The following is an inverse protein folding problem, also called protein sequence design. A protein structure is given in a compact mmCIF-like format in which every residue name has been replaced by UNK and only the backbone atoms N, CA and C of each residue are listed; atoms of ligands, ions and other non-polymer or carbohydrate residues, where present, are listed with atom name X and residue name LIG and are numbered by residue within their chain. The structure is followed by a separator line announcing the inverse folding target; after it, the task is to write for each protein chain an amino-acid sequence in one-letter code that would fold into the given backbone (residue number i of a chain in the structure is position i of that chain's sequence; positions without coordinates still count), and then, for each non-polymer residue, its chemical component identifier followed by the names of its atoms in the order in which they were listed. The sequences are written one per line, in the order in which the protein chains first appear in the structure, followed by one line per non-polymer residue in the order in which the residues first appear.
data_IF_402177089391
#
_entry.id   IF_402177089391
#
_cell.length_a   1.000
_cell.length_b   1.000
_cell.length_c   1.000
_cell.angle_alpha   90.00
_cell.angle_beta   90.00
_cell.angle_gamma   90.00
#
_symmetry.space_group_name_H-M   'P 1'
#
loop_
_entity.id
_entity.type
_entity.pdbx_description
1 polymer ?
#
# COMPACT_ATOMS: atom_id res chain seq x y z
N UNK A 1 9.31 49.60 7.89
CA UNK A 1 8.63 49.88 6.91
C UNK A 1 7.11 49.05 6.43
N UNK A 2 6.01 50.36 6.24
CA UNK A 2 5.12 49.77 6.71
C UNK A 2 4.08 48.65 5.21
N UNK A 3 3.72 48.17 6.17
CA UNK A 3 2.73 47.18 5.17
C UNK A 3 1.36 48.36 4.44
N UNK A 4 1.50 49.40 4.73
CA UNK A 4 0.48 50.58 3.81
C UNK A 4 1.33 50.83 3.14
N UNK A 5 2.54 50.84 2.60
CA UNK A 5 3.47 51.36 1.35
C UNK A 5 3.36 49.86 0.34
N UNK A 6 3.17 48.43 0.66
CA UNK A 6 3.16 47.67 0.07
C UNK A 6 1.75 47.38 -0.34
N UNK A 7 0.62 48.00 -0.14
CA UNK A 7 -0.96 47.94 -0.33
C UNK A 7 -1.10 48.71 -1.45
N UNK A 8 -0.89 50.07 -1.07
CA UNK A 8 -0.44 51.34 -2.21
C UNK A 8 0.38 51.09 -3.90
N UNK A 9 0.96 50.65 -3.52
CA UNK A 9 2.00 49.92 -4.27
C UNK A 9 1.28 48.64 -5.51
N UNK A 10 0.85 48.01 -4.75
CA UNK A 10 -0.46 47.01 -5.68
C UNK A 10 -1.51 47.40 -5.82
N UNK A 11 -1.88 48.60 -5.08
CA UNK A 11 -3.17 49.28 -5.99
C UNK A 11 -2.89 50.11 -7.82
N UNK A 12 -2.02 50.65 -7.46
CA UNK A 12 -1.05 51.49 -8.44
C UNK A 12 -0.98 50.50 -9.52
N UNK A 13 -0.04 49.15 -9.32
CA UNK A 13 0.31 48.63 -10.53
C UNK A 13 -0.89 47.89 -11.27
N UNK A 14 -2.03 47.15 -10.18
CA UNK A 14 -2.91 47.28 -10.98
C UNK A 14 -4.37 48.01 -11.62
N UNK A 15 -4.03 49.07 -11.37
CA UNK A 15 -4.64 49.97 -12.43
C UNK A 15 -3.81 50.65 -13.25
N UNK A 16 -2.55 50.71 -13.44
CA UNK A 16 -1.69 50.82 -14.05
C UNK A 16 -2.07 49.87 -15.47
N UNK A 17 -1.95 48.39 -14.56
CA UNK A 17 -2.43 47.34 -15.97
C UNK A 17 -3.86 47.19 -15.75
N UNK A 18 -4.82 47.73 -15.58
CA UNK A 18 -6.15 47.72 -15.88
C UNK A 18 -6.23 48.90 -17.18
N UNK A 19 -5.59 50.37 -16.81
CA UNK A 19 -5.43 51.27 -18.23
C UNK A 19 -4.74 51.09 -19.46
N UNK A 20 -3.28 49.93 -19.09
CA UNK A 20 -2.75 49.39 -20.02
C UNK A 20 -3.68 48.26 -21.30
N UNK A 21 -4.63 47.43 -20.60
CA UNK A 21 -5.61 46.24 -21.11
C UNK A 21 -6.36 47.29 -21.61
N UNK A 22 -6.73 48.65 -21.55
CA UNK A 22 -8.14 49.53 -22.06
C UNK A 22 -7.52 50.32 -23.25
N UNK A 23 -6.05 50.37 -23.87
CA UNK A 23 -5.31 50.70 -24.53
C UNK A 23 -5.10 50.22 -25.59
N UNK A 24 -5.49 48.88 -25.96
CA UNK A 24 -5.36 47.78 -27.18
C UNK A 24 -6.63 46.73 -27.58
N UNK A 25 -7.34 47.42 -27.80
CA UNK A 25 -8.83 47.30 -27.68
C UNK A 25 -8.62 46.12 -29.07
N UNK A 26 -7.36 45.77 -29.60
CA UNK A 26 -7.21 44.17 -30.56
C UNK A 26 -6.06 43.52 -30.30
N UNK A 27 -6.18 43.37 -28.65
CA UNK A 27 -5.62 42.45 -28.24
C UNK A 27 -6.58 41.39 -28.17
N UNK A 28 -6.58 40.22 -29.35
CA UNK A 28 -7.34 39.22 -29.39
C UNK A 28 -7.98 38.59 -28.06
N UNK A 29 -9.05 38.58 -28.20
CA UNK A 29 -9.65 37.47 -27.11
C UNK A 29 -8.49 35.95 -26.43
N UNK A 30 -8.25 36.62 -24.96
CA UNK A 30 -6.65 35.68 -24.05
C UNK A 30 -7.24 34.00 -25.09
N UNK A 31 -6.69 33.53 -26.35
CA UNK A 31 -6.71 32.04 -26.86
C UNK A 31 -6.40 31.14 -25.86
N UNK A 32 -8.05 30.25 -25.88
CA UNK A 32 -8.02 29.69 -24.54
C UNK A 32 -7.05 28.72 -24.30
N UNK A 33 -5.57 28.29 -24.85
CA UNK A 33 -4.46 27.90 -24.29
C UNK A 33 -3.90 29.15 -23.41
N UNK A 34 -3.91 30.51 -22.95
CA UNK A 34 -3.42 31.25 -22.19
C UNK A 34 -4.34 31.02 -21.03
N UNK A 35 -5.51 31.03 -20.98
CA UNK A 35 -6.78 30.68 -19.69
C UNK A 35 -5.70 29.45 -19.23
N UNK A 36 -5.63 28.82 -19.89
CA UNK A 36 -5.12 26.95 -19.43
C UNK A 36 -3.62 27.65 -18.40
N UNK A 37 -3.06 28.33 -19.26
CA UNK A 37 -1.61 28.31 -19.01
C UNK A 37 -1.74 28.53 -17.80
N UNK A 38 -2.39 30.07 -17.44
CA UNK A 38 -2.44 30.55 -16.32
C UNK A 38 -3.48 29.88 -14.97
N UNK A 39 -4.38 28.87 -15.66
CA UNK A 39 -4.57 28.62 -14.29
C UNK A 39 -3.87 27.20 -14.01
N UNK A 40 -3.09 26.82 -14.73
CA UNK A 40 -2.01 25.27 -14.67
C UNK A 40 -0.73 26.03 -13.90
N UNK A 41 -0.51 27.00 -14.55
CA UNK A 41 0.94 27.72 -13.85
C UNK A 41 1.18 27.29 -12.07
N UNK A 42 -0.02 28.21 -11.36
CA UNK A 42 0.42 27.67 -9.48
C UNK A 42 0.31 26.23 -9.42
N UNK A 43 -0.68 25.25 -10.04
CA UNK A 43 -0.48 23.82 -9.83
C UNK A 43 1.30 23.25 -10.06
N UNK A 44 1.61 23.80 -11.32
CA UNK A 44 2.68 23.42 -11.42
C UNK A 44 3.95 23.81 -10.45
N UNK A 45 3.99 24.82 -10.00
CA UNK A 45 4.99 25.59 -9.20
C UNK A 45 4.71 25.27 -7.96
N UNK A 46 3.34 24.79 -7.31
CA UNK A 46 3.12 24.13 -6.15
C UNK A 46 3.50 23.06 -6.18
N UNK A 47 3.71 22.35 -7.36
CA UNK A 47 3.89 20.50 -7.30
C UNK A 47 5.45 21.02 -7.04
N UNK A 48 6.25 21.55 -8.15
CA UNK A 48 7.69 21.73 -8.19
C UNK A 48 8.13 22.07 -6.41
N UNK A 49 7.73 22.99 -6.12
CA UNK A 49 7.95 23.52 -4.29
C UNK A 49 7.99 21.96 -3.35
N UNK A 50 6.49 21.71 -3.65
CA UNK A 50 6.48 20.30 -2.70
C UNK A 50 8.09 19.23 -2.48
N UNK A 51 8.03 18.98 -4.27
CA UNK A 51 9.39 18.82 -4.46
C UNK A 51 10.90 19.10 -4.28
N UNK A 52 10.46 19.77 -4.16
CA UNK A 52 11.97 20.90 -3.45
C UNK A 52 12.10 20.59 -2.31
N UNK A 53 11.10 21.17 -1.20
CA UNK A 53 10.81 20.79 0.05
C UNK A 53 10.72 19.42 0.35
N UNK A 54 10.56 18.59 -0.48
CA UNK A 54 10.79 17.20 0.18
C UNK A 54 12.29 16.52 -0.07
N UNK A 55 12.30 17.31 -1.45
CA UNK A 55 14.58 17.05 -1.51
C UNK A 55 15.10 17.23 -0.32
N UNK A 56 14.84 18.84 0.34
CA UNK A 56 15.87 19.36 1.50
C UNK A 56 15.33 18.77 2.79
N UNK A 57 14.48 18.30 3.11
CA UNK A 57 14.07 17.79 3.79
C UNK A 57 15.14 16.70 3.69
N UNK A 58 15.30 15.68 3.13
CA UNK A 58 15.40 14.51 2.54
C UNK A 58 17.57 14.49 3.13
N UNK A 59 17.43 15.91 2.15
CA UNK A 59 19.22 15.96 1.97
C UNK A 59 19.50 16.80 3.29
N UNK A 60 18.88 17.17 3.91
CA UNK A 60 19.06 18.36 5.16
C UNK A 60 19.55 16.88 5.94
N UNK A 61 17.96 16.06 6.49
CA UNK A 61 18.05 14.60 7.48
C UNK A 61 19.83 13.89 6.68
N UNK A 62 19.48 13.63 5.68
CA UNK A 62 21.25 12.87 5.04
C UNK A 62 22.47 13.15 5.92
N UNK A 63 22.54 14.98 5.61
CA UNK A 63 23.73 15.66 5.83
C UNK A 63 23.90 15.68 7.39
N UNK A 64 22.73 16.39 8.26
CA UNK A 64 22.83 16.32 9.78
C UNK A 64 22.61 15.26 10.25
N UNK A 65 22.34 14.15 9.86
CA UNK A 65 22.47 12.59 10.41
C UNK A 65 23.30 12.04 10.89
N UNK A 66 23.35 11.98 11.83
CA UNK A 66 24.78 10.81 12.23
C UNK A 66 25.14 9.81 11.52
N UNK A 67 26.18 9.84 10.39
CA UNK A 67 26.89 8.76 9.91
C UNK A 67 27.42 8.04 10.58
N UNK A 68 26.92 6.81 11.43
CA UNK A 68 27.30 5.88 12.18
C UNK A 68 27.54 4.57 11.38
N UNK A 69 28.85 3.98 10.95
CA UNK A 69 28.80 3.48 10.33
C UNK A 69 28.97 1.98 11.19
N UNK A 70 28.27 1.09 11.89
CA UNK A 70 28.39 -0.08 12.71
C UNK A 70 28.46 -1.34 11.88
N UNK A 71 29.16 -2.23 11.98
CA UNK A 71 28.68 -3.49 11.47
C UNK A 71 28.06 -4.17 11.03
N UNK A 72 26.81 -4.05 11.59
CA UNK A 72 25.78 -4.69 12.07
C UNK A 72 24.44 -3.51 11.23
N UNK A 73 24.91 -2.71 10.66
CA UNK A 73 23.61 -1.39 10.43
C UNK A 73 23.23 -1.66 8.74
N UNK A 74 23.49 -2.86 8.20
CA UNK A 74 23.49 -3.33 6.92
C UNK A 74 23.05 -4.35 7.05
N UNK A 75 22.71 -5.53 7.87
CA UNK A 75 21.97 -7.00 8.28
C UNK A 75 20.30 -6.67 8.49
N UNK A 76 19.74 -7.47 7.87
CA UNK A 76 18.07 -7.38 8.69
C UNK A 76 18.12 -7.86 9.73
N UNK A 77 17.19 -6.75 10.47
CA UNK A 77 17.41 -7.35 11.91
C UNK A 77 16.03 -8.05 12.47
N UNK A 78 16.76 -9.73 13.24
CA UNK A 78 16.38 -11.07 13.20
C UNK A 78 16.09 -10.61 14.83
N UNK A 79 16.02 -9.87 15.63
CA UNK A 79 16.11 -9.55 17.40
C UNK A 79 16.78 -10.43 17.84
N UNK A 80 17.96 -10.25 17.43
CA UNK A 80 19.43 -10.57 17.89
C UNK A 80 20.01 -11.82 17.21
N UNK A 81 19.86 -12.91 16.49
CA UNK A 81 20.51 -13.43 15.74
C UNK A 81 20.73 -13.10 14.44
N UNK A 82 21.96 -13.70 13.90
CA UNK A 82 22.26 -13.74 12.20
C UNK A 82 21.42 -14.05 11.43
N UNK A 83 20.94 -13.37 10.35
CA UNK A 83 19.79 -13.23 9.28
C UNK A 83 19.93 -14.90 8.99
N UNK A 84 19.07 -15.68 9.38
CA UNK A 84 18.92 -16.97 8.56
C UNK A 84 18.55 -16.81 6.67
N UNK A 85 19.28 -17.31 5.91
CA UNK A 85 19.34 -17.75 4.65
C UNK A 85 18.06 -17.18 3.90
N UNK A 86 18.06 -16.17 3.26
CA UNK A 86 16.77 -15.81 2.41
C UNK A 86 15.19 -16.52 2.85
N UNK A 87 14.42 -15.61 3.37
CA UNK A 87 13.18 -16.59 3.69
C UNK A 87 12.47 -16.21 2.56
N UNK A 88 12.18 -17.76 1.90
CA UNK A 88 11.36 -17.89 0.78
C UNK A 88 10.00 -17.94 1.17
N UNK A 89 9.41 -16.79 0.80
CA UNK A 89 8.59 -15.73 1.19
C UNK A 89 7.18 -16.67 0.03
N UNK A 90 6.32 -17.26 0.18
CA UNK A 90 5.58 -17.57 0.20
C UNK A 90 4.16 -16.22 -0.67
N UNK A 91 4.48 -15.58 -1.42
CA UNK A 91 3.65 -14.52 -1.51
C UNK A 91 2.65 -15.59 -2.11
N UNK A 92 1.02 -14.72 -0.69
CA UNK A 92 -0.13 -15.81 -0.80
C UNK A 92 -0.68 -14.91 -2.20
N UNK A 93 -1.18 -15.50 -3.31
CA UNK A 93 -2.16 -14.91 -4.12
C UNK A 93 -3.03 -13.72 -3.96
N UNK A 94 -3.71 -14.21 -2.55
CA UNK A 94 -4.77 -12.92 -2.01
C UNK A 94 -4.87 -11.95 -2.00
N UNK A 95 -3.33 -11.11 -2.04
CA UNK A 95 -3.08 -9.67 -2.53
C UNK A 95 -3.41 -9.31 -4.24
N UNK A 96 -3.12 -10.15 -4.95
CA UNK A 96 -3.24 -9.49 -6.03
C UNK A 96 -4.88 -9.73 -6.86
N UNK A 97 -5.65 -10.47 -6.33
CA UNK A 97 -7.08 -10.20 -6.47
C UNK A 97 -7.55 -9.19 -5.46
N UNK A 98 -6.65 -8.56 -4.54
CA UNK A 98 -7.41 -7.01 -4.40
C UNK A 98 -6.93 -6.15 -5.56
N UNK A 99 -5.77 -6.49 -5.62
CA UNK A 99 -5.24 -5.21 -6.80
C UNK A 99 -6.45 -5.06 -7.79
N UNK A 100 -6.61 -6.58 -8.21
CA UNK A 100 -7.18 -6.17 -9.56
C UNK A 100 -8.80 -5.90 -9.55
N UNK A 101 -9.57 -6.04 -8.11
CA UNK A 101 -10.46 -5.86 -7.78
C UNK A 101 -10.25 -4.28 -7.63
N UNK A 102 -9.29 -3.55 -7.00
CA UNK A 102 -9.47 -2.04 -6.80
C UNK A 102 -9.33 -1.34 -8.11
N UNK A 103 -8.78 -2.06 -9.03
CA UNK A 103 -8.18 -1.20 -10.92
C UNK A 103 -9.36 -1.39 -10.74
N UNK A 104 -10.38 -2.19 -10.94
CA UNK A 104 -12.13 -2.62 -11.80
C UNK A 104 -12.88 -1.36 -11.05
N UNK A 105 -12.58 -1.28 -9.54
CA UNK A 105 -13.25 -0.12 -9.26
C UNK A 105 -13.37 0.68 -8.93
N UNK A 106 -11.90 1.16 -9.53
CA UNK A 106 -11.83 2.42 -9.37
C UNK A 106 -12.07 3.34 -10.84
N UNK A 107 -11.76 1.95 -11.88
CA UNK A 107 -12.45 2.57 -13.18
C UNK A 107 -13.65 2.45 -13.54
N UNK A 108 -14.56 1.68 -12.44
CA UNK A 108 -15.94 1.83 -12.77
C UNK A 108 -16.37 3.11 -12.30
N UNK A 109 -16.01 3.83 -11.10
CA UNK A 109 -16.08 5.48 -10.66
C UNK A 109 -15.74 6.52 -11.22
N UNK A 110 -14.60 6.43 -12.24
CA UNK A 110 -14.63 6.84 -13.44
C UNK A 110 -15.76 7.30 -14.51
N UNK A 111 -16.33 6.00 -15.08
CA UNK A 111 -17.77 5.79 -15.79
C UNK A 111 -18.43 6.57 -14.78
N UNK A 112 -19.29 6.12 -13.02
CA UNK A 112 -20.24 6.81 -12.63
C UNK A 112 -19.90 8.60 -13.01
N UNK A 113 -18.61 8.82 -12.55
CA UNK A 113 -18.81 10.29 -12.64
C UNK A 113 -18.40 10.89 -14.17
N UNK A 114 -18.51 9.98 -15.36
CA UNK A 114 -18.53 10.96 -16.08
C UNK A 114 -20.17 10.65 -16.59
N UNK A 115 -20.77 9.62 -16.36
CA UNK A 115 -22.24 9.92 -16.03
C UNK A 115 -23.03 11.03 -15.02
N UNK A 116 -22.48 11.34 -13.83
CA UNK A 116 -22.95 12.38 -13.03
C UNK A 116 -22.62 13.74 -13.84
N UNK A 117 -21.59 13.63 -14.38
CA UNK A 117 -21.01 15.28 -15.65
C UNK A 117 -22.60 15.49 -16.50
N UNK A 118 -22.47 14.05 -16.88
CA UNK A 118 -23.69 13.97 -18.33
C UNK A 118 -25.14 14.21 -17.75
N UNK A 119 -25.69 13.97 -16.37
CA UNK A 119 -26.78 13.51 -15.79
C UNK A 119 -27.98 14.41 -15.98
N UNK A 120 -27.19 15.61 -16.66
CA UNK A 120 -28.98 16.51 -17.13
C UNK A 120 -29.33 16.51 -18.91
N UNK A 121 -28.68 15.59 -19.25
CA UNK A 121 -29.07 15.14 -20.96
C UNK A 121 -29.64 13.98 -21.03
N UNK A 122 -28.91 12.92 -19.68
CA UNK A 122 -29.58 11.75 -19.76
C UNK A 122 -30.43 11.32 -18.87
N UNK A 123 -30.54 12.08 -17.92
CA UNK A 123 -31.94 11.79 -17.29
C UNK A 123 -32.46 9.89 -16.41
N UNK A 124 -33.28 9.45 -16.07
CA UNK A 124 -34.12 8.30 -15.49
C UNK A 124 -33.24 7.44 -16.19
N UNK A 125 -32.62 6.90 -17.48
CA UNK A 125 -32.62 6.35 -18.41
C UNK A 125 -31.01 6.02 -17.87
N UNK A 126 -29.97 7.33 -17.97
CA UNK A 126 -28.98 6.96 -16.77
C UNK A 126 -28.65 6.32 -16.12
N UNK A 127 -29.74 6.89 -15.47
CA UNK A 127 -30.02 6.81 -13.91
C UNK A 127 -30.51 5.57 -13.55
N UNK A 128 -30.80 4.32 -14.75
CA UNK A 128 -30.88 2.81 -14.74
C UNK A 128 -29.27 2.16 -15.16
N UNK A 129 -28.89 2.78 -15.99
CA UNK A 129 -27.94 2.32 -16.69
C UNK A 129 -26.45 2.32 -15.49
N UNK A 130 -26.63 3.33 -14.61
CA UNK A 130 -25.45 3.58 -13.55
C UNK A 130 -26.29 2.52 -12.22
N UNK A 131 -27.26 2.37 -12.03
CA UNK A 131 -27.79 1.55 -11.02
C UNK A 131 -27.31 0.09 -11.36
N UNK A 132 -27.91 -0.36 -12.72
CA UNK A 132 -27.08 -1.60 -13.05
C UNK A 132 -26.02 -2.01 -12.77
N UNK A 133 -24.86 -0.47 -13.28
CA UNK A 133 -23.50 -1.13 -13.41
C UNK A 133 -23.14 -0.78 -11.75
N UNK A 134 -23.34 0.04 -10.46
CA UNK A 134 -23.08 -0.58 -9.54
C UNK A 134 -23.57 -1.79 -8.69
N UNK A 135 -24.64 -2.01 -9.17
CA UNK A 135 -24.96 -3.57 -9.06
C UNK A 135 -24.16 -4.76 -9.35
N UNK A 136 -23.61 -4.63 -10.71
CA UNK A 136 -22.59 -5.13 -10.69
C UNK A 136 -21.89 -5.59 -10.46
N UNK A 137 -20.65 -4.32 -10.06
CA UNK A 137 -19.45 -3.96 -8.60
C UNK A 137 -20.46 -4.84 -7.24
N UNK A 138 -21.62 -4.49 -7.05
CA UNK A 138 -21.85 -4.97 -5.81
C UNK A 138 -22.37 -6.40 -5.95
N UNK A 139 -22.51 -7.11 -6.86
CA UNK A 139 -22.25 -8.61 -6.81
C UNK A 139 -20.71 -8.92 -7.11
N UNK A 140 -20.25 -8.49 -7.55
CA UNK A 140 -18.38 -8.73 -7.81
C UNK A 140 -17.82 -9.18 -6.30
N UNK A 141 -18.10 -7.77 -5.68
CA UNK A 141 -17.38 -7.45 -4.48
C UNK A 141 -18.34 -8.74 -3.27
N UNK A 142 -19.54 -8.90 -3.52
CA UNK A 142 -19.74 -9.61 -2.79
C UNK A 142 -19.31 -11.23 -3.07
N UNK A 143 -19.22 -11.38 -3.90
CA UNK A 143 -18.63 -12.53 -4.67
C UNK A 143 -17.27 -12.49 -3.90
N UNK A 144 -16.39 -12.42 -4.05
CA UNK A 144 -14.77 -11.56 -3.54
C UNK A 144 -14.52 -11.72 -1.72
N UNK A 145 -15.67 -11.27 -1.53
CA UNK A 145 -15.97 -11.30 0.44
C UNK A 145 -15.91 -12.73 0.38
N UNK A 146 -16.99 -13.38 -0.38
CA UNK A 146 -17.75 -14.97 0.16
C UNK A 146 -16.52 -16.05 0.22
N UNK A 147 -15.81 -15.68 -1.23
CA UNK A 147 -14.24 -16.27 -1.10
C UNK A 147 -13.22 -16.29 -0.14
N UNK A 148 -13.31 -15.68 1.10
CA UNK A 148 -12.83 -15.40 1.93
C UNK A 148 -11.40 -14.70 1.50
N UNK A 149 -10.88 -14.28 0.67
CA UNK A 149 -10.41 -13.24 0.72
C UNK A 149 -9.39 -12.64 1.56
N UNK A 150 -10.65 -11.69 2.41
CA UNK A 150 -10.69 -11.08 3.23
C UNK A 150 -10.31 -11.43 4.52
N UNK A 151 -10.06 -12.83 4.62
CA UNK A 151 -9.51 -13.18 6.09
C UNK A 151 -8.17 -13.14 6.32
N UNK A 152 -8.09 -12.07 7.25
CA UNK A 152 -7.06 -11.81 7.75
C UNK A 152 -6.84 -12.57 9.14
N UNK A 153 -6.98 -14.11 8.61
CA UNK A 153 -7.25 -15.34 10.18
C UNK A 153 -5.61 -15.65 10.45
N UNK A 154 -4.28 -14.90 10.41
CA UNK A 154 -3.50 -15.48 11.13
C UNK A 154 -3.67 -15.92 12.81
N UNK A 155 -3.82 -17.48 12.78
CA UNK A 155 -4.37 -18.11 14.17
C UNK A 155 -2.57 -18.66 13.83
N UNK A 156 -1.59 -17.57 14.45
CA UNK A 156 -0.87 -18.11 15.01
C UNK A 156 -0.65 -19.19 16.35
N UNK A 157 -0.56 -20.53 16.13
CA UNK A 157 -0.20 -21.32 16.99
C UNK A 157 1.06 -20.84 17.48
N UNK A 158 1.24 -21.01 18.75
CA UNK A 158 2.36 -21.09 19.41
C UNK A 158 3.21 -22.27 19.52
N UNK A 159 4.45 -22.15 19.09
CA UNK A 159 5.34 -23.23 19.02
C UNK A 159 5.00 -24.32 20.26
N UNK A 160 4.86 -23.65 21.37
CA UNK A 160 4.28 -24.41 23.03
C UNK A 160 3.55 -25.88 22.59
N UNK A 161 2.21 -24.96 22.04
CA UNK A 161 1.20 -26.35 21.63
C UNK A 161 1.54 -27.56 20.42
N UNK A 162 2.55 -26.95 19.55
CA UNK A 162 3.00 -28.42 18.50
C UNK A 162 3.63 -29.22 19.41
N UNK A 163 4.56 -28.79 20.24
CA UNK A 163 5.89 -29.55 21.31
C UNK A 163 4.83 -30.47 22.18
N UNK A 164 3.40 -30.05 22.41
CA UNK A 164 2.78 -30.54 23.69
C UNK A 164 2.06 -31.99 23.02
N UNK A 165 1.49 -31.57 21.50
CA UNK A 165 0.73 -32.41 20.73
C UNK A 165 2.27 -33.62 20.66
N UNK A 166 2.60 -33.26 19.70
CA UNK A 166 4.06 -34.26 19.32
C UNK A 166 4.35 -34.97 20.52
N UNK A 167 4.47 -34.52 22.00
CA UNK A 167 4.73 -35.28 23.10
C UNK A 167 3.87 -35.99 23.59
N UNK A 168 2.66 -35.57 23.48
CA UNK A 168 1.45 -36.57 23.73
C UNK A 168 1.28 -37.74 22.79
N UNK A 169 1.66 -37.49 21.28
CA UNK A 169 2.21 -38.70 20.59
C UNK A 169 2.66 -39.29 20.46
N UNK A 170 4.62 -39.18 21.35
CA UNK A 170 5.41 -39.63 21.40
C UNK A 170 4.86 -40.58 22.96
N UNK A 171 4.11 -40.28 23.97
CA UNK A 171 3.54 -40.95 24.96
C UNK A 171 2.53 -41.97 24.67
N UNK A 172 1.93 -41.72 23.82
CA UNK A 172 0.46 -42.43 22.87
C UNK A 172 1.60 -43.89 21.84
N UNK A 173 2.16 -43.93 21.33
CA UNK A 173 3.16 -44.63 20.41
C UNK A 173 3.81 -45.34 21.53
N UNK A 174 4.24 -44.70 22.22
CA UNK A 174 5.29 -45.55 23.25
C UNK A 174 4.17 -46.85 24.33
N UNK A 175 2.84 -46.34 24.81
CA UNK A 175 1.85 -47.30 25.20
C UNK A 175 1.46 -48.20 24.48
N UNK A 176 1.58 -48.13 22.95
CA UNK A 176 0.82 -48.94 22.05
C UNK A 176 2.01 -50.52 21.91
N UNK A 177 3.58 -50.15 22.69
CA UNK A 177 4.81 -50.66 21.92
C UNK A 177 5.19 -51.87 23.21
N UNK A 178 4.01 -51.69 24.52
CA UNK A 178 4.74 -52.41 25.99
C UNK A 178 3.95 -53.99 25.47
N UNK A 179 3.35 -54.20 24.19
CA UNK A 179 2.84 -55.61 24.05
C UNK A 179 3.71 -55.96 23.01
N UNK A 180 4.71 -55.71 22.85
CA UNK A 180 5.39 -56.79 22.37
C UNK A 180 7.25 -56.56 22.41
N UNK A 181 7.36 -57.24 23.81
CA UNK A 181 8.46 -57.78 24.56
C UNK A 181 9.02 -59.26 24.49
N UNK A 182 9.75 -59.69 23.29
CA UNK A 182 10.37 -60.70 23.49
C UNK A 182 11.46 -61.11 24.78
N UNK A 183 10.92 -62.14 25.61
CA UNK A 183 11.51 -62.13 26.91
C UNK A 183 12.53 -63.75 25.56
N UNK A 184 14.10 -63.57 25.97
CA UNK A 184 14.77 -64.63 25.52
C UNK A 184 16.02 -64.31 25.64
N UNK A 185 16.91 -64.28 26.88
CA UNK A 185 18.33 -63.64 27.02
C UNK A 185 18.81 -64.97 28.13
N UNK A 186 19.26 -66.25 27.63
CA UNK A 186 19.74 -67.68 28.29
C UNK A 186 20.94 -66.70 28.51
N UNK A 187 22.04 -67.40 29.19
CA UNK A 187 23.57 -66.82 29.69
C UNK A 187 23.80 -68.26 28.66
N UNK A 188 25.27 -68.04 27.26
CA UNK A 188 25.87 -69.06 27.11
C UNK A 188 27.21 -68.81 27.98
N UNK A 189 27.21 -69.91 28.61
CA UNK A 189 28.75 -69.82 29.52
C UNK A 189 29.94 -70.73 28.21
N UNK A 190 30.78 -69.79 27.65
CA UNK A 190 31.75 -70.67 26.81
C UNK A 190 32.80 -71.16 27.94
N UNK A 191 33.61 -72.56 27.11
CA UNK A 191 34.51 -73.32 27.82
C UNK A 191 35.88 -72.84 26.86
N UNK A 192 36.92 -72.85 27.75
CA UNK A 192 38.18 -73.11 27.43
C UNK A 192 38.94 -72.80 26.58
N UNK A 193 40.42 -72.31 27.08
CA UNK A 193 41.95 -72.07 26.49
C UNK A 193 42.60 -71.64 26.54
N UNK A 194 43.56 -71.95 27.68
CA UNK A 194 45.00 -71.63 27.72
C UNK A 194 45.20 -71.22 29.14
#
# INVERSE_FOLDING_TARGET
MSFWQAVSSAKSVASVELAATAVNPLAGEPSNTQQLIEQLWPIAVYFVLLMVLLAIMLGLSYALGPKTRRRHTHTPYESGIVAADAPKSRFTNHFFLYAIFFVIFDLETIFLFAWVIAFDDVGIAGFIEASIFIGILLVALIYVWRIGALQLKHKHLPAREQLRISAAQANAGAHNNDHQQPRNQQPQTNKAGH
#
